data_IF_393616596673
#
_entry.id   IF_393616596673
#
_cell.length_a   1.000
_cell.length_b   1.000
_cell.length_c   1.000
_cell.angle_alpha   90.00
_cell.angle_beta   90.00
_cell.angle_gamma   90.00
#
_symmetry.space_group_name_H-M   'P 1'
#
loop_
_entity.id
_entity.type
_entity.pdbx_description
1 polymer ?
#
# COMPACT_ATOMS: atom_id res chain seq x y z
N UNK A 1 4.23 -7.89 10.61
CA UNK A 1 3.73 -7.05 9.36
C UNK A 1 2.72 -8.02 9.21
N UNK A 2 1.18 -7.50 9.44
CA UNK A 2 0.10 -7.86 8.61
C UNK A 2 -0.25 -7.83 7.48
N UNK A 3 -0.06 -8.49 6.45
CA UNK A 3 -0.45 -8.87 4.85
C UNK A 3 -1.88 -8.16 4.90
N UNK A 4 -1.65 -6.81 3.50
CA UNK A 4 -3.09 -6.66 3.77
C UNK A 4 -3.37 -7.55 2.44
N UNK A 5 -2.71 -7.99 1.18
CA UNK A 5 -3.31 -8.83 0.50
C UNK A 5 -1.71 -9.10 -0.50
N UNK A 6 -1.77 -10.72 -1.72
CA UNK A 6 -1.17 -11.04 -2.35
C UNK A 6 -1.55 -10.91 -3.56
N UNK A 7 -0.62 -10.12 -4.88
CA UNK A 7 -0.96 -9.41 -5.86
C UNK A 7 0.51 -9.92 -6.99
N UNK A 8 0.44 -11.00 -7.71
CA UNK A 8 0.91 -11.37 -9.11
C UNK A 8 2.58 -11.73 -8.50
N UNK A 9 2.72 -12.17 -7.37
CA UNK A 9 3.98 -12.50 -6.60
C UNK A 9 4.67 -11.46 -5.63
N UNK A 10 3.56 -10.39 -5.55
CA UNK A 10 4.06 -9.28 -4.39
C UNK A 10 3.27 -9.74 -3.31
N UNK A 11 3.52 -9.20 -1.98
CA UNK A 11 3.11 -8.72 -0.55
C UNK A 11 2.95 -7.26 -0.68
N UNK A 12 1.45 -7.03 -0.27
CA UNK A 12 1.37 -5.96 0.00
C UNK A 12 1.12 -5.40 1.62
N UNK A 13 1.58 -4.71 2.29
CA UNK A 13 1.47 -5.04 3.67
C UNK A 13 1.65 -3.08 4.24
N UNK A 14 1.44 -3.15 5.66
CA UNK A 14 1.25 -2.40 6.31
C UNK A 14 2.87 -2.40 7.43
N UNK A 15 3.34 -1.71 7.49
CA UNK A 15 4.87 -2.05 8.50
C UNK A 15 3.91 -1.32 10.31
N UNK A 16 4.14 -1.62 10.93
CA UNK A 16 3.96 -1.02 12.08
C UNK A 16 4.26 0.54 12.56
N UNK A 17 5.48 0.45 11.82
CA UNK A 17 6.12 1.93 12.47
C UNK A 17 5.53 3.38 11.65
N UNK A 18 3.85 2.72 10.51
CA UNK A 18 3.52 3.15 9.82
C UNK A 18 2.19 4.47 10.63
N UNK A 19 2.52 3.90 12.05
CA UNK A 19 1.57 4.66 12.78
C UNK A 19 0.66 6.66 12.65
N UNK A 20 1.99 6.96 12.66
CA UNK A 20 2.09 8.33 11.96
C UNK A 20 2.21 9.22 10.95
N UNK A 21 2.03 8.29 10.11
CA UNK A 21 2.09 8.57 8.41
C UNK A 21 1.07 8.69 7.95
N UNK A 22 0.40 9.48 6.85
CA UNK A 22 -0.64 8.95 5.92
C UNK A 22 -0.28 8.02 5.41
N UNK A 23 -1.55 7.70 4.91
CA UNK A 23 -2.47 6.10 4.25
C UNK A 23 -1.11 5.63 3.58
N UNK A 24 -0.46 4.59 3.11
CA UNK A 24 0.58 3.99 2.59
C UNK A 24 0.83 3.00 2.74
N UNK A 25 0.51 1.84 1.50
CA UNK A 25 1.18 0.30 1.85
C UNK A 25 2.67 0.49 0.94
N UNK A 26 3.18 -0.44 1.58
CA UNK A 26 4.68 -1.27 0.76
C UNK A 26 4.16 -2.32 0.26
N UNK A 27 5.45 -2.77 -0.67
CA UNK A 27 5.46 -4.25 -2.01
C UNK A 27 6.82 -4.86 -1.66
N UNK A 28 6.58 -5.57 -1.30
CA UNK A 28 7.56 -6.81 -1.27
C UNK A 28 7.54 -7.86 -2.09
N UNK A 29 8.65 -8.46 -2.57
CA UNK A 29 8.17 -9.98 -2.89
C UNK A 29 9.27 -11.05 -2.33
N UNK A 30 8.98 -11.98 -2.19
CA UNK A 30 10.48 -12.90 -1.64
C UNK A 30 10.96 -12.59 -0.37
N UNK A 31 11.77 -12.29 -0.08
CA UNK A 31 13.12 -11.21 1.21
C UNK A 31 12.84 -10.06 0.85
N UNK A 32 12.42 -9.63 0.06
CA UNK A 32 13.17 -8.21 -0.38
C UNK A 32 12.09 -7.49 0.15
N UNK A 33 12.14 -6.52 0.84
CA UNK A 33 11.03 -5.15 1.62
C UNK A 33 10.98 -4.02 1.06
N UNK A 34 10.35 -3.45 1.02
CA UNK A 34 10.06 -1.80 0.54
C UNK A 34 10.81 -1.68 -1.05
N UNK A 35 10.24 -2.44 -1.75
CA UNK A 35 10.31 -2.90 -2.76
C UNK A 35 9.63 -1.59 -3.88
N UNK A 36 8.51 -1.42 -3.40
CA UNK A 36 7.53 0.03 -3.79
C UNK A 36 7.02 0.52 -2.65
N UNK A 37 6.14 1.81 -3.01
CA UNK A 37 5.50 2.56 -2.08
C UNK A 37 4.58 3.42 -2.90
N UNK A 38 3.18 2.71 -2.38
CA UNK A 38 1.73 3.92 -2.69
C UNK A 38 1.26 4.23 -1.73
N UNK A 39 0.81 5.90 -2.01
CA UNK A 39 -0.14 6.43 -1.14
C UNK A 39 -1.83 6.43 -1.14
N UNK A 40 -2.43 6.55 -0.74
CA UNK A 40 -3.87 6.51 -0.67
C UNK A 40 -4.44 7.70 -0.17
N UNK A 41 -4.67 8.20 -1.09
CA UNK A 41 -5.39 9.98 -1.21
C UNK A 41 -6.65 9.99 -0.69
N UNK A 42 -7.38 10.82 0.30
CA UNK A 42 -8.66 11.40 0.78
C UNK A 42 -10.05 11.05 -0.92
N UNK A 43 -9.59 11.39 -1.76
CA UNK A 43 -10.28 11.63 -3.24
C UNK A 43 -10.52 10.17 -3.79
N UNK A 44 -9.75 9.11 -2.87
CA UNK A 44 -9.48 7.91 -3.71
C UNK A 44 -8.80 7.20 -4.88
N UNK A 45 -7.85 8.70 -4.95
CA UNK A 45 -6.80 8.13 -6.12
C UNK A 45 -5.51 7.05 -5.33
N UNK A 46 -4.99 6.58 -5.65
CA UNK A 46 -3.62 6.22 -5.67
C UNK A 46 -2.43 6.47 -6.31
N UNK A 47 -0.94 6.81 -5.87
CA UNK A 47 -0.48 7.63 -6.50
C UNK A 47 1.08 6.61 -6.03
N UNK A 48 2.22 6.15 -6.87
CA UNK A 48 3.01 6.17 -6.39
C UNK A 48 4.08 6.84 -6.01
N UNK A 49 4.90 6.82 -4.65
CA UNK A 49 5.72 7.22 -4.09
C UNK A 49 6.94 7.12 -4.62
N UNK A 50 7.20 5.62 -4.61
CA UNK A 50 8.69 5.24 -5.30
C UNK A 50 8.60 3.74 -5.65
N UNK A 51 9.22 3.20 -6.35
CA UNK A 51 10.03 2.24 -6.98
C UNK A 51 11.23 1.22 -6.76
N UNK A 52 11.88 1.41 -5.34
CA UNK A 52 13.51 0.92 -5.61
C UNK A 52 13.66 -0.20 -5.83
N UNK A 53 13.26 -0.87 -5.86
CA UNK A 53 13.02 -2.79 -6.13
C UNK A 53 12.97 -2.88 -7.65
N UNK A 54 12.75 -1.52 -8.51
CA UNK A 54 12.53 -1.89 -10.41
C UNK A 54 11.77 -2.84 -10.60
N UNK A 55 10.39 -2.65 -9.73
CA UNK A 55 9.05 -3.83 -10.48
C UNK A 55 8.58 -3.27 -11.90
N UNK A 56 8.22 -4.29 -12.72
CA UNK A 56 7.64 -3.64 -13.99
C UNK A 56 6.68 -2.81 -14.27
N UNK A 57 6.74 -1.78 -14.66
CA UNK A 57 6.01 -1.10 -14.98
C UNK A 57 4.23 -1.57 -15.29
N UNK A 58 4.24 -2.63 -15.77
CA UNK A 58 3.15 -3.36 -15.97
C UNK A 58 2.72 -3.96 -14.79
N UNK A 59 3.32 -4.23 -13.94
CA UNK A 59 2.79 -4.97 -12.60
C UNK A 59 3.03 -3.72 -11.75
N UNK A 60 3.23 -2.55 -11.56
CA UNK A 60 2.99 -0.95 -10.82
C UNK A 60 1.48 -1.04 -11.14
N UNK A 61 1.01 -0.80 -12.53
CA UNK A 61 -0.08 -0.72 -12.99
C UNK A 61 -1.36 -1.66 -12.53
N UNK A 62 -1.14 -2.82 -12.45
CA UNK A 62 -1.85 -3.58 -11.91
C UNK A 62 -1.80 -3.31 -10.29
N UNK A 63 -1.09 -3.21 -9.71
CA UNK A 63 -0.51 -3.16 -8.16
C UNK A 63 -1.36 -1.89 -8.00
N UNK A 64 -1.51 -0.60 -8.58
CA UNK A 64 -2.12 0.43 -8.54
C UNK A 64 -3.59 0.23 -9.16
N UNK A 65 -4.20 -0.12 -9.60
CA UNK A 65 -5.59 -0.01 -10.54
C UNK A 65 -6.26 -1.42 -9.23
N UNK A 66 -5.07 -2.40 -8.30
CA UNK A 66 -6.27 -3.15 -7.31
C UNK A 66 -6.12 -2.40 -6.39
N UNK A 67 -5.64 -1.54 -5.90
CA UNK A 67 -5.94 -0.75 -4.88
C UNK A 67 -6.42 0.23 -4.46
N UNK A 68 -6.69 0.53 -5.76
CA UNK A 68 -8.21 1.72 -6.44
C UNK A 68 -9.78 1.21 -6.07
N UNK A 69 -9.37 -0.10 -6.41
CA UNK A 69 -10.40 -1.19 -6.64
C UNK A 69 -11.05 -2.00 -4.90
N UNK A 70 -9.93 -2.02 -4.41
CA UNK A 70 -9.83 -2.35 -3.16
C UNK A 70 -9.57 -1.42 -2.36
N UNK A 71 -10.06 0.08 -2.33
CA UNK A 71 -9.75 1.13 -1.50
C UNK A 71 -10.07 0.80 0.01
N UNK A 72 -11.53 0.40 -0.44
CA UNK A 72 -12.01 0.28 0.90
C UNK A 72 -11.78 -0.39 1.65
N UNK A 73 -11.15 -1.24 1.32
CA UNK A 73 -10.85 -2.89 2.29
C UNK A 73 -9.75 -2.71 2.48
N UNK A 74 -8.50 -1.20 1.83
CA UNK A 74 -7.10 -1.52 2.83
C UNK A 74 -7.38 -0.42 3.73
N UNK A 75 -8.72 0.22 3.48
CA UNK A 75 -8.60 1.47 4.61
C UNK A 75 -9.19 0.69 5.97
N UNK A 76 -10.15 -0.43 5.53
CA UNK A 76 -10.79 -1.13 6.79
C UNK A 76 -9.69 -2.02 7.43
N UNK A 77 -8.59 -2.41 6.62
CA UNK A 77 -7.15 -3.58 7.07
C UNK A 77 -6.47 -1.73 7.63
N UNK A 78 -6.07 -0.98 7.60
CA UNK A 78 -5.36 -0.17 7.80
C UNK A 78 -6.01 0.22 9.59
N UNK A 79 -7.74 0.56 9.53
CA UNK A 79 -8.28 0.92 10.38
C UNK A 79 -8.18 0.08 12.01
N UNK A 80 -8.40 -1.18 11.45
CA UNK A 80 -8.05 -2.45 12.20
C UNK A 80 -7.13 -2.88 12.96
N UNK A 81 -5.80 -2.15 12.08
CA UNK A 81 -4.34 -1.95 12.97
C UNK A 81 -4.50 -0.97 13.53
N UNK A 82 -4.39 0.20 13.15
CA UNK A 82 -4.00 1.07 13.98
C UNK A 82 -5.18 2.08 14.81
N UNK A 83 -6.25 1.62 14.85
CA UNK A 83 -7.40 2.77 15.39
C UNK A 83 -8.56 3.55 13.94
N UNK A 84 -9.22 3.71 14.47
CA UNK A 84 -10.10 4.85 13.92
C UNK A 84 -9.24 6.01 13.14
N UNK A 85 -7.83 6.54 13.78
CA UNK A 85 -7.59 7.87 13.34
C UNK A 85 -6.30 7.62 11.76
N UNK A 86 -7.52 7.70 10.72
CA UNK A 86 -6.80 7.90 9.59
C UNK A 86 -6.40 9.33 9.13
N UNK A 87 -5.09 9.15 8.44
CA UNK A 87 -4.44 10.64 7.92
C UNK A 87 -4.06 10.22 6.76
N UNK A 88 -4.92 10.91 5.40
CA UNK A 88 -4.30 11.04 4.30
C UNK A 88 -3.30 12.44 4.43
N UNK A 89 -2.32 11.83 3.53
CA UNK A 89 -1.04 12.94 3.75
C UNK A 89 -1.42 14.17 2.57
N UNK A 90 -1.67 15.49 2.60
CA UNK A 90 -2.35 16.47 1.81
C UNK A 90 -0.80 17.12 0.82
#
# INVERSE_FOLDING_TARGET
>A
MPEVFFLAGYSIYFSTLDRDHGMHVHVARGNQRDMARFVLHEDRTVTLAHNHGKIPAKHIRLIQAALVRGFDEVVDAWTRLFGGDIHFDR
#
